data_IF_444499555081
#
_entry.id   IF_444499555081
#
_cell.length_a   1.000
_cell.length_b   1.000
_cell.length_c   1.000
_cell.angle_alpha   90.00
_cell.angle_beta   90.00
_cell.angle_gamma   90.00
#
_symmetry.space_group_name_H-M   'P 1'
#
loop_
_entity.id
_entity.type
_entity.pdbx_description
1 polymer ?
#
# COMPACT_ATOMS: atom_id res chain seq x y z
N UNK A 1 -2.63 -0.16 17.83
CA UNK A 1 -2.65 -0.55 16.98
C UNK A 1 -3.93 -1.73 17.50
N UNK A 2 -5.09 -1.97 17.14
CA UNK A 2 -6.20 -3.10 17.24
C UNK A 2 -5.53 -4.54 16.71
N UNK A 3 -5.03 -4.57 15.67
CA UNK A 3 -4.78 -5.79 14.91
C UNK A 3 -3.59 -6.40 15.64
N UNK A 4 -2.28 -5.77 16.00
CA UNK A 4 -1.05 -5.99 17.26
C UNK A 4 -1.58 -6.59 18.62
N UNK A 5 -2.65 -6.18 18.75
CA UNK A 5 -3.25 -6.77 20.10
C UNK A 5 -4.33 -8.12 19.99
N UNK A 6 -5.08 -7.67 18.90
CA UNK A 6 -5.94 -9.08 18.59
C UNK A 6 -5.03 -10.32 17.74
N UNK A 7 -3.58 -9.77 17.49
CA UNK A 7 -2.86 -11.09 16.98
C UNK A 7 -1.58 -11.36 18.60
N UNK A 8 -2.35 -11.10 19.45
CA UNK A 8 -1.08 -11.08 20.85
C UNK A 8 0.27 -10.12 21.25
N UNK A 9 0.41 -9.68 20.40
CA UNK A 9 1.06 -8.22 20.45
C UNK A 9 0.60 -7.11 21.20
N UNK A 10 2.40 -6.51 22.10
CA UNK A 10 1.74 -5.33 22.93
C UNK A 10 2.32 -4.26 22.22
N UNK A 11 1.62 -3.13 22.42
CA UNK A 11 2.26 -1.67 22.42
C UNK A 11 3.14 -1.29 23.10
N UNK A 12 4.30 -1.35 23.13
CA UNK A 12 5.60 -0.72 24.25
C UNK A 12 5.66 0.82 23.77
N UNK A 13 5.36 1.55 23.15
CA UNK A 13 5.54 2.79 22.80
C UNK A 13 4.88 3.48 22.02
N UNK A 14 4.31 4.32 21.54
CA UNK A 14 3.78 5.77 20.57
C UNK A 14 4.57 6.79 20.84
N UNK A 15 5.01 6.90 19.53
CA UNK A 15 5.92 8.71 19.50
C UNK A 15 4.82 9.06 18.29
N UNK A 16 4.06 10.59 18.27
CA UNK A 16 3.90 11.21 17.36
C UNK A 16 4.75 12.16 17.38
N UNK A 17 5.37 12.05 15.97
CA UNK A 17 6.10 13.31 15.66
C UNK A 17 5.86 13.86 14.40
N UNK A 18 6.17 15.49 14.41
CA UNK A 18 6.16 16.33 13.67
C UNK A 18 5.96 16.88 12.32
N UNK A 19 5.11 17.04 11.41
CA UNK A 19 5.16 17.29 9.73
C UNK A 19 5.58 18.33 9.68
N UNK A 20 6.64 18.84 8.70
CA UNK A 20 7.56 17.75 7.95
C UNK A 20 8.86 17.22 9.05
N UNK A 21 8.93 16.01 9.01
CA UNK A 21 10.42 15.97 9.80
C UNK A 21 11.77 15.20 9.26
N UNK A 22 12.84 15.55 9.33
CA UNK A 22 13.92 15.26 8.64
C UNK A 22 14.86 14.01 10.02
N UNK A 23 14.07 14.48 11.28
CA UNK A 23 15.53 13.65 12.36
C UNK A 23 14.75 12.72 13.04
N UNK A 24 14.48 11.72 12.89
CA UNK A 24 13.63 10.31 13.56
C UNK A 24 14.81 9.69 15.15
N UNK A 25 15.81 10.27 14.87
CA UNK A 25 17.04 9.27 15.48
C UNK A 25 16.37 9.25 17.25
N UNK A 26 15.91 10.27 17.70
CA UNK A 26 15.36 10.47 19.18
C UNK A 26 14.22 9.20 19.39
N UNK A 27 13.38 9.26 17.97
CA UNK A 27 12.21 8.08 18.37
C UNK A 27 12.67 6.83 17.88
N UNK A 28 13.79 6.69 17.19
CA UNK A 28 13.77 5.14 17.04
C UNK A 28 14.66 4.17 17.84
N UNK A 29 16.08 5.55 18.48
CA UNK A 29 16.57 5.00 19.74
C UNK A 29 15.95 4.52 21.08
N UNK A 30 14.87 5.33 21.08
CA UNK A 30 14.03 5.06 22.10
C UNK A 30 12.86 3.60 22.01
N UNK A 31 12.67 3.51 20.70
CA UNK A 31 12.15 2.22 20.34
C UNK A 31 12.76 1.41 20.74
N UNK A 32 14.42 1.57 20.15
CA UNK A 32 15.13 0.09 20.76
C UNK A 32 15.19 0.17 21.99
N UNK A 33 15.76 0.93 22.59
CA UNK A 33 15.18 0.74 24.41
C UNK A 33 14.72 0.83 25.06
N UNK A 34 12.85 0.52 24.73
CA UNK A 34 11.79 0.06 25.35
C UNK A 34 11.97 -1.40 24.54
N UNK A 35 13.00 -2.18 23.94
CA UNK A 35 13.03 -3.68 23.81
C UNK A 35 12.03 -3.87 21.81
N UNK A 36 11.84 -3.02 21.88
CA UNK A 36 10.72 -2.85 20.51
C UNK A 36 11.38 -4.30 19.52
N UNK A 37 10.25 -5.15 19.12
CA UNK A 37 10.91 -6.41 18.06
C UNK A 37 10.28 -5.69 17.02
N UNK A 38 9.40 -4.79 16.63
CA UNK A 38 9.23 -4.20 15.01
C UNK A 38 8.91 -2.47 15.66
N UNK A 39 9.00 -2.17 15.00
CA UNK A 39 8.79 -0.51 14.86
C UNK A 39 7.51 0.14 13.56
N UNK A 40 6.34 0.24 13.85
CA UNK A 40 5.67 0.36 13.34
C UNK A 40 5.88 2.27 12.76
N UNK A 41 6.05 2.20 11.44
CA UNK A 41 6.49 3.81 10.66
C UNK A 41 4.95 4.03 9.66
N UNK A 42 4.33 5.24 10.42
CA UNK A 42 2.90 5.59 9.94
C UNK A 42 2.94 7.37 9.00
N UNK A 43 4.23 7.17 8.61
CA UNK A 43 4.83 8.28 7.97
C UNK A 43 4.73 8.06 6.34
N UNK A 44 4.67 9.05 5.41
CA UNK A 44 4.71 8.61 4.30
C UNK A 44 5.41 9.54 3.90
N UNK A 45 6.25 9.05 2.17
CA UNK A 45 6.97 10.21 1.12
C UNK A 45 8.17 10.31 2.06
N UNK A 46 8.50 11.51 1.98
CA UNK A 46 9.88 11.99 2.28
C UNK A 46 10.69 11.83 3.79
N UNK A 47 9.77 11.52 4.71
CA UNK A 47 9.38 11.49 6.48
C UNK A 47 9.57 9.90 6.35
N UNK A 48 8.60 8.77 6.14
CA UNK A 48 9.02 8.01 5.94
C UNK A 48 10.62 7.19 5.74
N UNK A 49 11.04 8.23 4.07
CA UNK A 49 11.85 7.67 3.80
C UNK A 49 13.70 8.00 4.46
N UNK A 50 13.18 9.23 5.26
CA UNK A 50 14.05 9.66 6.04
C UNK A 50 14.40 8.24 7.32
N UNK A 51 12.87 8.04 8.17
CA UNK A 51 13.21 7.32 9.46
C UNK A 51 13.70 5.95 8.98
N UNK A 52 13.79 5.66 8.06
CA UNK A 52 13.87 4.36 7.42
C UNK A 52 15.57 4.12 7.30
N UNK A 53 15.56 4.99 6.19
CA UNK A 53 17.18 5.54 6.43
C UNK A 53 17.61 5.47 7.91
N UNK A 54 17.86 6.18 8.83
CA UNK A 54 18.07 6.11 9.93
C UNK A 54 17.84 4.99 10.36
N UNK A 55 16.91 4.58 10.61
CA UNK A 55 16.95 3.05 10.70
C UNK A 55 18.02 2.02 10.33
N UNK A 56 18.28 2.28 9.46
CA UNK A 56 19.20 1.10 8.60
C UNK A 56 20.82 1.94 9.09
N UNK A 57 21.16 3.23 9.10
CA UNK A 57 22.18 3.83 9.26
C UNK A 57 22.16 3.66 10.92
N UNK A 58 21.52 3.29 11.86
CA UNK A 58 21.42 2.70 13.07
C UNK A 58 21.55 1.52 13.68
N UNK A 59 21.69 0.45 12.10
CA UNK A 59 21.91 -0.77 12.30
C UNK A 59 20.81 -1.66 13.38
N UNK A 60 19.49 -0.71 13.14
CA UNK A 60 18.13 -1.34 14.30
C UNK A 60 17.59 -2.76 13.38
N UNK A 61 17.62 -2.66 12.28
CA UNK A 61 17.43 -3.81 10.93
C UNK A 61 18.37 -4.68 11.45
N UNK A 62 19.22 -4.65 11.41
CA UNK A 62 20.46 -5.43 11.34
C UNK A 62 20.64 -6.40 12.98
N UNK A 63 20.50 -5.61 13.67
CA UNK A 63 19.77 -5.99 15.01
C UNK A 63 19.01 -6.65 15.61
N UNK A 64 18.01 -7.02 14.42
CA UNK A 64 16.74 -7.57 14.11
C UNK A 64 15.58 -6.93 14.08
N UNK A 65 15.55 -5.79 14.72
CA UNK A 65 14.71 -5.14 14.74
C UNK A 65 13.49 -5.19 13.61
N UNK A 66 12.55 -5.38 13.19
CA UNK A 66 11.83 -5.29 12.02
C UNK A 66 11.03 -3.75 11.62
N UNK A 67 11.69 -3.08 10.81
CA UNK A 67 10.76 -2.00 10.07
C UNK A 67 9.14 -2.44 9.43
N UNK A 68 8.34 -1.78 9.69
CA UNK A 68 6.80 -2.58 9.12
C UNK A 68 6.09 -0.86 8.60
N UNK A 69 6.42 -0.31 7.84
CA UNK A 69 5.89 1.25 6.89
C UNK A 69 4.07 0.75 6.93
N UNK A 70 3.37 1.51 7.59
CA UNK A 70 2.01 2.01 7.47
C UNK A 70 1.75 2.06 5.76
N UNK A 71 2.67 2.58 4.96
CA UNK A 71 2.53 2.09 3.14
C UNK A 71 3.71 2.04 2.96
N UNK A 72 4.23 1.78 1.91
CA UNK A 72 5.13 1.88 1.18
C UNK A 72 4.50 1.44 -0.35
N UNK A 73 5.74 2.47 -1.01
CA UNK A 73 5.54 2.84 -2.54
C UNK A 73 6.76 2.48 -2.99
N UNK A 74 6.35 1.86 -4.34
CA UNK A 74 7.88 1.39 -5.00
C UNK A 74 8.55 2.36 -5.41
N UNK A 75 8.39 3.90 -5.57
CA UNK A 75 9.14 4.91 -5.60
C UNK A 75 9.97 5.64 -4.50
N UNK A 76 9.35 4.62 -3.35
CA UNK A 76 9.69 4.94 -2.28
C UNK A 76 11.14 4.07 -1.82
N UNK A 77 11.41 2.64 -2.45
CA UNK A 77 12.37 1.90 -2.26
C UNK A 77 13.05 2.52 -3.70
N UNK A 78 12.61 2.47 -4.53
CA UNK A 78 13.47 3.52 -5.48
C UNK A 78 14.86 4.57 -4.98
N UNK A 79 13.97 5.19 -4.44
CA UNK A 79 14.94 6.69 -3.73
C UNK A 79 15.66 6.42 -3.11
N UNK A 80 15.80 5.55 -2.46
CA UNK A 80 16.44 4.93 -0.96
C UNK A 80 17.04 3.67 -2.02
N UNK A 81 17.12 3.56 -2.38
CA UNK A 81 17.39 2.20 -3.60
C UNK A 81 17.06 0.88 -2.45
N UNK A 82 17.61 -0.60 -3.11
CA UNK A 82 16.86 -1.73 -2.24
C UNK A 82 17.76 -1.98 -1.27
N UNK A 83 18.77 -1.92 -1.04
CA UNK A 83 19.37 -2.48 -0.12
C UNK A 83 19.02 -1.96 1.51
N UNK A 84 18.75 -0.43 1.41
CA UNK A 84 18.58 0.44 2.49
C UNK A 84 16.90 -0.32 2.84
N UNK A 85 15.80 -0.91 2.22
CA UNK A 85 14.83 -1.60 2.81
C UNK A 85 14.57 -3.32 2.30
N UNK A 86 15.82 -3.85 2.25
CA UNK A 86 16.11 -5.21 2.20
C UNK A 86 15.73 -5.83 3.00
N UNK A 87 14.38 -6.59 3.14
CA UNK A 87 13.91 -7.73 4.31
C UNK A 87 12.71 -7.35 4.66
N UNK A 88 12.52 -5.97 4.46
CA UNK A 88 11.37 -4.90 4.71
C UNK A 88 10.05 -5.74 4.50
N UNK A 89 9.39 -6.39 5.22
CA UNK A 89 7.69 -6.28 4.76
C UNK A 89 6.96 -5.55 4.43
N UNK A 90 6.05 -5.05 3.73
CA UNK A 90 5.23 -4.29 2.70
C UNK A 90 4.02 -5.10 2.52
N UNK A 91 2.78 -4.23 3.07
CA UNK A 91 1.46 -4.57 2.34
C UNK A 91 1.18 -3.76 1.40
N UNK A 92 0.74 -4.72 0.13
CA UNK A 92 0.62 -3.83 -1.01
C UNK A 92 -0.54 -4.36 -1.80
N UNK A 93 -1.18 -3.37 -2.24
CA UNK A 93 -2.68 -2.77 -2.74
C UNK A 93 -2.51 -3.94 -4.52
N UNK A 94 -1.14 -3.45 -4.80
CA UNK A 94 -0.77 -3.94 -5.88
C UNK A 94 0.72 -3.75 -6.26
N UNK A 95 0.95 -4.63 -7.36
CA UNK A 95 2.24 -4.84 -8.06
C UNK A 95 2.54 -4.87 -9.63
N UNK A 96 3.67 -4.52 -9.98
CA UNK A 96 3.02 -4.44 -11.89
C UNK A 96 3.78 -5.63 -12.41
N UNK A 97 4.64 -6.85 -11.60
CA UNK A 97 4.97 -8.54 -11.80
C UNK A 97 3.92 -9.15 -11.16
N UNK A 98 2.59 -8.69 -10.83
CA UNK A 98 1.70 -9.93 -9.83
C UNK A 98 1.24 -11.16 -11.00
N UNK A 99 1.14 -10.63 -12.86
CA UNK A 99 0.61 -11.09 -13.06
C UNK A 99 0.60 -11.00 -14.87
N UNK A 100 0.10 -11.48 -15.90
CA UNK A 100 0.28 -11.18 -17.02
C UNK A 100 -0.56 -10.06 -17.96
N UNK A 101 -1.78 -9.84 -16.93
CA UNK A 101 -2.74 -7.98 -17.19
C UNK A 101 -1.67 -7.27 -16.52
N UNK A 102 -1.17 -7.31 -15.48
CA UNK A 102 -0.43 -6.52 -14.85
C UNK A 102 1.26 -5.54 -15.58
N UNK A 103 1.39 -6.99 -15.69
CA UNK A 103 2.74 -6.68 -16.88
C UNK A 103 2.29 -6.13 -18.02
N UNK A 104 1.18 -6.36 -18.60
CA UNK A 104 0.82 -5.63 -19.54
C UNK A 104 0.58 -4.56 -19.22
N UNK A 105 -0.15 -4.25 -18.63
CA UNK A 105 -0.69 -2.05 -18.51
C UNK A 105 1.37 -2.08 -18.05
N UNK A 106 1.71 -2.67 -17.49
CA UNK A 106 3.08 -1.94 -16.98
C UNK A 106 3.44 -1.49 -18.21
N UNK A 107 3.56 -2.41 -18.96
CA UNK A 107 4.87 -2.21 -20.46
C UNK A 107 3.48 -1.40 -21.14
N UNK A 108 2.73 -0.84 -21.35
CA UNK A 108 2.03 -0.10 -21.90
C UNK A 108 2.35 1.53 -21.35
N UNK A 109 2.23 1.17 -20.09
CA UNK A 109 2.90 2.56 -19.03
C UNK A 109 4.05 3.32 -19.30
N UNK A 110 4.94 2.04 -19.29
CA UNK A 110 6.74 2.63 -19.53
C UNK A 110 6.73 2.94 -20.99
N UNK A 111 5.85 2.52 -22.33
CA UNK A 111 6.12 2.99 -23.28
C UNK A 111 6.21 4.30 -23.38
N UNK A 112 4.88 5.06 -22.65
CA UNK A 112 4.28 6.33 -22.63
C UNK A 112 5.22 7.22 -21.73
N UNK A 113 5.98 6.58 -20.77
CA UNK A 113 6.40 7.26 -19.51
C UNK A 113 7.68 7.32 -19.09
N UNK A 114 8.16 6.12 -19.38
CA UNK A 114 9.97 5.82 -19.06
C UNK A 114 10.30 5.28 -17.54
N UNK A 115 9.30 4.73 -16.83
CA UNK A 115 9.29 4.16 -16.18
C UNK A 115 8.02 3.54 -15.85
N UNK A 116 8.23 2.04 -14.43
CA UNK A 116 7.20 1.33 -14.24
C UNK A 116 6.31 1.52 -12.91
N UNK A 117 4.81 1.51 -13.33
CA UNK A 117 4.05 1.97 -12.50
C UNK A 117 4.14 1.97 -11.46
N UNK A 118 3.77 2.27 -10.24
CA UNK A 118 3.04 1.93 -8.77
C UNK A 118 2.06 1.47 -8.87
N UNK A 119 1.03 1.22 -7.46
CA UNK A 119 -0.33 0.82 -7.26
C UNK A 119 -0.74 1.89 -7.34
N UNK A 120 -0.42 3.03 -6.64
CA UNK A 120 -1.14 4.32 -7.34
C UNK A 120 -1.46 4.91 -8.43
N UNK A 121 -0.90 4.64 -9.58
CA UNK A 121 -1.10 4.92 -10.92
C UNK A 121 -2.24 3.66 -11.31
N UNK A 122 -1.77 2.71 -10.82
CA UNK A 122 -2.73 1.73 -11.46
C UNK A 122 -4.11 1.82 -10.93
N UNK A 123 -4.26 2.47 -10.03
CA UNK A 123 -5.55 2.49 -9.36
C UNK A 123 -5.82 3.81 -9.48
N UNK A 124 -5.35 4.78 -9.99
CA UNK A 124 -5.94 5.70 -10.67
C UNK A 124 -6.62 5.26 -12.00
N UNK A 125 -6.17 4.28 -12.73
CA UNK A 125 -5.95 3.69 -14.42
C UNK A 125 -7.28 3.26 -13.75
N UNK A 126 -7.50 2.32 -13.09
CA UNK A 126 -9.03 0.97 -12.64
C UNK A 126 -10.24 2.34 -12.62
N UNK A 127 -10.10 3.55 -11.41
CA UNK A 127 -10.74 4.25 -10.75
C UNK A 127 -11.55 5.28 -12.32
N UNK A 128 -11.23 5.66 -13.07
CA UNK A 128 -11.16 6.54 -14.26
C UNK A 128 -11.58 5.71 -15.18
N UNK A 129 -11.44 4.22 -15.65
CA UNK A 129 -11.94 3.19 -16.18
C UNK A 129 -13.35 2.50 -15.82
N UNK A 130 -13.26 2.31 -14.65
CA UNK A 130 -14.75 1.66 -13.84
C UNK A 130 -15.70 3.12 -14.34
N UNK A 131 -15.51 4.09 -13.99
CA UNK A 131 -16.31 5.39 -14.02
C UNK A 131 -16.88 5.59 -15.80
N UNK A 132 -15.75 5.59 -16.60
CA UNK A 132 -16.15 5.70 -17.41
C UNK A 132 -16.88 4.38 -18.48
N UNK A 133 -16.54 3.29 -17.97
CA UNK A 133 -17.36 1.95 -18.34
C UNK A 133 -18.75 2.50 -17.43
N UNK A 134 -19.57 2.78 -16.87
CA UNK A 134 -20.46 3.35 -16.13
C UNK A 134 -20.88 4.07 -17.16
N UNK A 135 -20.44 5.60 -17.61
CA UNK A 135 -20.76 6.57 -18.38
C UNK A 135 -21.34 6.35 -19.46
N UNK A 136 -20.50 5.10 -20.32
CA UNK A 136 -20.65 4.56 -21.21
C UNK A 136 -21.90 3.47 -21.55
N UNK A 137 -22.32 3.05 -20.30
CA UNK A 137 -22.95 2.13 -20.00
C UNK A 137 -24.56 2.64 -20.10
N UNK A 138 -24.29 3.58 -19.16
CA UNK A 138 -25.91 4.47 -18.73
C UNK A 138 -26.20 5.75 -19.80
N UNK A 139 -24.97 6.08 -20.81
CA UNK A 139 -24.76 7.17 -21.46
C UNK A 139 -25.43 8.69 -21.15
N UNK A 140 -24.91 8.50 -20.16
CA UNK A 140 -24.48 9.68 -19.42
C UNK A 140 -23.44 10.05 -18.32
N UNK A 141 -23.40 11.29 -17.95
CA UNK A 141 -22.32 11.25 -16.92
C UNK A 141 -22.51 11.60 -15.89
N UNK A 142 -23.78 12.06 -15.53
CA UNK A 142 -24.74 12.29 -14.40
C UNK A 142 -23.85 11.72 -13.19
N UNK A 143 -23.59 12.21 -11.98
CA UNK A 143 -22.68 11.77 -11.50
C UNK A 143 -23.41 10.85 -10.53
N UNK A 144 -24.78 11.03 -9.88
CA UNK A 144 -25.94 10.49 -8.74
C UNK A 144 -26.21 9.16 -10.06
N UNK A 145 -26.57 9.25 -10.84
CA UNK A 145 -26.98 8.09 -11.69
C UNK A 145 -25.49 6.92 -12.08
N UNK A 146 -24.57 7.44 -11.85
CA UNK A 146 -22.92 6.86 -11.94
C UNK A 146 -22.80 6.30 -10.57
N UNK A 147 -22.81 6.87 -9.65
CA UNK A 147 -22.58 6.74 -8.11
C UNK A 147 -23.60 4.91 -8.07
N UNK A 148 -24.91 5.60 -8.27
CA UNK A 148 -25.57 4.58 -8.07
C UNK A 148 -25.24 3.09 -9.17
N UNK A 149 -25.02 3.37 -10.16
CA UNK A 149 -24.52 1.93 -10.99
C UNK A 149 -23.45 1.35 -10.42
N UNK A 150 -22.57 2.34 -9.82
CA UNK A 150 -21.21 1.35 -9.40
C UNK A 150 -21.28 1.40 -7.37
N UNK A 151 -22.31 1.40 -6.94
CA UNK A 151 -22.71 0.96 -5.73
C UNK A 151 -23.02 -0.45 -6.06
N UNK A 152 -22.50 -1.47 -4.99
CA UNK A 152 -22.42 -2.65 -4.91
C UNK A 152 -22.11 -3.46 -6.23
N UNK A 153 -20.89 -2.95 -6.91
CA UNK A 153 -20.53 -3.34 -8.09
C UNK A 153 -19.71 -4.30 -7.99
N UNK A 154 -19.72 -5.33 -8.57
CA UNK A 154 -18.29 -6.25 -8.64
C UNK A 154 -17.80 -5.96 -10.14
N UNK A 155 -16.61 -5.48 -9.87
CA UNK A 155 -15.57 -5.79 -11.31
C UNK A 155 -14.36 -6.57 -11.37
N UNK A 156 -13.88 -6.93 -12.35
CA UNK A 156 -12.23 -6.95 -11.99
C UNK A 156 -11.74 -6.36 -13.85
N UNK A 157 -10.68 -6.09 -13.46
CA UNK A 157 -9.44 -5.26 -13.90
C UNK A 157 -7.82 -5.53 -13.79
N UNK A 158 -7.45 -4.99 -14.53
CA UNK A 158 -5.71 -5.14 -14.03
C UNK A 158 -5.41 -4.56 -12.54
N UNK A 159 -6.19 -3.84 -11.95
CA UNK A 159 -5.47 -3.26 -10.82
C UNK A 159 -6.80 -4.14 -9.89
N UNK A 160 -7.81 -4.68 -10.02
CA UNK A 160 -8.35 -5.19 -9.09
C UNK A 160 -9.02 -6.55 -9.39
N UNK A 161 -9.01 -7.67 -8.81
CA UNK A 161 -9.50 -9.29 -9.39
C UNK A 161 -10.52 -9.26 -8.45
N UNK A 162 -12.19 -9.89 -8.88
CA UNK A 162 -13.44 -9.71 -7.65
C UNK A 162 -13.48 -8.81 -6.84
N UNK A 163 -13.81 -7.50 -7.31
CA UNK A 163 -14.00 -6.52 -6.65
C UNK A 163 -14.92 -6.18 -6.57
N UNK A 164 -15.52 -5.46 -5.00
CA UNK A 164 -16.63 -5.21 -4.52
C UNK A 164 -16.64 -4.00 -4.44
N UNK A 165 -17.38 -3.16 -4.94
CA UNK A 165 -17.76 -1.46 -4.61
C UNK A 165 -18.29 -1.46 -4.10
N UNK A 166 -18.81 -1.69 -2.40
CA UNK A 166 -19.63 -1.42 -1.31
C UNK A 166 -20.60 -0.43 -1.32
N UNK A 167 -21.89 -0.28 -1.16
CA UNK A 167 -22.83 0.38 -1.27
C UNK A 167 -22.98 0.84 0.53
N UNK A 168 -22.55 0.78 1.62
CA UNK A 168 -22.42 1.07 2.81
C UNK A 168 -21.63 2.12 2.91
N UNK A 169 -20.28 1.90 1.55
CA UNK A 169 -19.19 2.51 2.58
C UNK A 169 -18.54 3.79 1.19
N UNK A 170 -18.75 3.06 0.04
CA UNK A 170 -18.40 2.81 -0.95
C UNK A 170 -16.85 2.74 -1.36
N UNK A 171 -16.36 2.26 0.07
CA UNK A 171 -14.86 1.41 -0.24
C UNK A 171 -14.79 0.05 -1.75
N UNK A 172 -13.63 -0.44 -2.12
CA UNK A 172 -13.63 -1.32 -3.22
C UNK A 172 -12.88 -2.21 -2.28
N UNK A 173 -13.70 -2.89 -2.26
CA UNK A 173 -12.74 -4.20 -1.41
C UNK A 173 -12.29 -5.14 -1.82
N UNK A 174 -10.79 -5.66 -2.17
CA UNK A 174 -10.33 -6.48 -3.17
C UNK A 174 -9.44 -7.34 -2.44
N UNK A 175 -8.51 -7.75 -3.47
CA UNK A 175 -7.52 -9.10 -2.32
C UNK A 175 -6.35 -8.07 -2.52
N UNK A 176 -5.11 -8.10 -1.40
CA UNK A 176 -3.77 -7.20 -1.12
C UNK A 176 -3.02 -8.39 -1.45
N UNK A 177 -1.78 -7.89 -0.99
CA UNK A 177 -0.75 -8.45 -1.37
C UNK A 177 0.14 -8.55 -0.15
N UNK A 178 1.21 -9.52 -0.08
CA UNK A 178 2.17 -8.91 0.81
C UNK A 178 3.23 -9.36 0.11
N UNK A 179 4.46 -8.46 0.33
CA UNK A 179 5.63 -8.33 0.18
C UNK A 179 6.65 -8.13 0.49
N UNK A 180 8.16 -8.79 0.60
CA UNK A 180 9.28 -8.22 0.90
C UNK A 180 10.40 -7.39 0.03
N UNK A 181 11.04 -7.10 0.32
CA UNK A 181 11.74 -6.02 -0.47
C UNK A 181 13.11 -6.77 -0.74
N UNK A 182 13.40 -6.48 -2.17
CA UNK A 182 14.75 -7.74 -2.50
C UNK A 182 16.01 -6.79 -2.03
N UNK A 183 17.41 -7.52 -1.71
CA UNK A 183 18.06 -6.87 -1.49
C UNK A 183 18.75 -6.51 -2.85
N UNK A 184 19.80 -5.25 -3.13
CA UNK A 184 20.22 -5.13 -4.96
C UNK A 184 20.23 -5.92 -5.43
N UNK A 185 21.33 -7.47 -4.87
CA UNK A 185 21.34 -8.64 -5.91
C UNK A 185 20.57 -8.92 -6.41
N UNK A 186 19.07 -9.20 -5.94
CA UNK A 186 18.03 -10.38 -6.25
C UNK A 186 17.16 -8.92 -7.22
N UNK A 187 17.66 -7.34 -7.12
CA UNK A 187 17.04 -6.83 -8.59
C UNK A 187 17.40 -7.17 -9.66
N UNK A 188 16.27 -7.18 -10.42
CA UNK A 188 16.63 -7.41 -12.13
C UNK A 188 16.58 -6.10 -13.06
N UNK A 189 15.66 -5.50 -12.56
CA UNK A 189 15.38 -3.84 -13.23
C UNK A 189 15.18 -3.02 -12.45
N UNK A 190 15.26 -1.29 -12.68
CA UNK A 190 15.06 -0.66 -11.84
C UNK A 190 13.71 -0.30 -10.93
N UNK A 191 12.88 -1.33 -11.27
CA UNK A 191 11.28 -1.66 -10.64
C UNK A 191 10.86 -2.63 -10.32
N UNK A 192 12.25 -3.97 -10.06
CA UNK A 192 11.79 -4.97 -9.66
C UNK A 192 12.30 -5.21 -8.51
N UNK A 193 11.29 -4.76 -7.68
CA UNK A 193 11.77 -4.58 -5.56
C UNK A 193 11.33 -5.25 -4.96
N UNK A 194 10.14 -6.06 -5.23
CA UNK A 194 9.72 -6.73 -4.18
C UNK A 194 9.29 -8.38 -4.69
N UNK A 195 9.87 -9.32 -3.79
CA UNK A 195 8.86 -10.56 -3.96
C UNK A 195 7.70 -10.76 -3.37
N UNK A 196 7.06 -11.63 -4.02
CA UNK A 196 5.75 -11.16 -3.32
C UNK A 196 5.12 -12.56 -3.00
N UNK A 197 5.18 -12.47 -1.57
CA UNK A 197 5.49 -13.45 -0.50
C UNK A 197 4.01 -14.43 -0.04
N UNK A 198 2.52 -13.36 -0.22
CA UNK A 198 1.52 -13.82 -0.34
C UNK A 198 0.40 -13.11 -0.58
N UNK A 199 -0.73 -13.40 -0.21
CA UNK A 199 -1.99 -12.62 -0.76
C UNK A 199 -3.22 -12.58 0.53
N UNK A 200 -3.68 -11.32 0.24
CA UNK A 200 -4.88 -11.63 1.98
C UNK A 200 -6.38 -11.32 0.92
N UNK A 201 -7.41 -12.50 0.90
CA UNK A 201 -8.35 -12.15 0.67
C UNK A 201 -9.24 -10.26 0.99
N UNK A 202 -9.99 -9.94 0.22
CA UNK A 202 -10.76 -8.88 0.42
C UNK A 202 -11.23 -8.50 1.99
N UNK A 203 -12.01 -9.46 2.35
CA UNK A 203 -12.87 -9.67 3.74
C UNK A 203 -12.25 -9.56 4.76
N UNK A 204 -10.38 -10.04 4.81
CA UNK A 204 -9.32 -9.67 5.91
C UNK A 204 -8.79 -9.04 5.81
N UNK A 205 -8.17 -8.46 4.15
CA UNK A 205 -7.67 -6.58 4.20
C UNK A 205 -8.35 -5.41 4.52
N UNK A 206 -9.73 -5.35 4.37
CA UNK A 206 -10.13 -4.24 4.83
C UNK A 206 -11.15 -4.78 6.00
N UNK A 207 -11.65 -3.76 6.61
CA UNK A 207 -12.18 -3.35 8.10
C UNK A 207 -13.98 -4.13 7.42
N UNK A 208 -14.50 -5.47 8.52
CA UNK A 208 -15.87 -5.37 8.25
C UNK A 208 -16.90 -4.33 8.00
N UNK A 209 -17.92 -4.77 6.83
CA UNK A 209 -18.76 -3.65 6.55
C UNK A 209 -19.80 -3.06 7.99
N UNK A 210 -19.96 -3.73 8.81
CA UNK A 210 -19.70 -3.55 9.97
C UNK A 210 -19.49 -2.66 11.08
N UNK A 211 -17.99 -2.66 10.64
CA UNK A 211 -17.46 -1.45 11.68
C UNK A 211 -17.28 0.07 10.51
N UNK A 212 -18.07 0.16 9.41
CA UNK A 212 -18.01 1.26 8.94
C UNK A 212 -18.76 2.16 9.77
N UNK A 213 -18.18 3.36 9.84
CA UNK A 213 -18.58 4.31 10.38
C UNK A 213 -19.20 5.68 9.33
N UNK A 214 -19.57 5.08 8.23
CA UNK A 214 -19.73 6.11 7.02
C UNK A 214 -21.23 6.26 7.47
N UNK A 215 -21.66 7.89 7.21
CA UNK A 215 -23.11 8.14 7.83
C UNK A 215 -24.12 8.05 6.81
N UNK A 216 -23.26 8.26 5.50
CA UNK A 216 -24.46 7.68 4.49
C UNK A 216 -25.62 9.11 4.10
N UNK A 217 -25.02 10.02 4.63
CA UNK A 217 -25.72 11.74 4.33
C UNK A 217 -25.60 12.18 2.99
N UNK A 218 -25.78 11.50 1.57
CA UNK A 218 -25.75 11.41 0.26
C UNK A 218 -27.33 10.51 0.18
N UNK A 219 -27.84 9.90 0.96
CA UNK A 219 -29.35 9.19 0.72
C UNK A 219 -30.41 10.62 1.11
#
# INVERSE_FOLDING_TARGET
>A
SKAVKQNGGEIVGVDMVPFPNDDFSNYLLKAQAAGAQAIGILESGQDLRNAVKQAREFGLMDAGIKIVPGQLNLSDVKALGPDTWAGVNAALIWYWDLDDETRKFAKRFHEKLNFYPGDIHAGNYSAVYQVLKAVQELGTDDPDKVTKVLEGRRFSDMFAKDALMRKSDHLVVKRTFVGQVKPASGVKNDSDFFDITGSVPGDEAYYPETDSTCKHDWE
#
